data_IF_121106869263
#
_entry.id   IF_121106869263
#
_cell.length_a   1.000
_cell.length_b   1.000
_cell.length_c   1.000
_cell.angle_alpha   90.00
_cell.angle_beta   90.00
_cell.angle_gamma   90.00
#
_symmetry.space_group_name_H-M   'P 1'
#
loop_
_entity.id
_entity.type
_entity.pdbx_description
1 polymer ?
#
# COMPACT_ATOMS: atom_id res chain seq x y z
N UNK A 1 9.27 -21.80 -0.04
CA UNK A 1 9.55 -21.35 -1.39
C UNK A 1 8.20 -21.86 -2.01
N UNK A 2 7.13 -20.85 -2.47
CA UNK A 2 6.10 -21.59 -2.85
C UNK A 2 5.27 -20.17 -4.08
N UNK A 3 4.87 -20.87 -5.22
CA UNK A 3 5.48 -19.44 -6.83
C UNK A 3 3.89 -19.05 -5.85
N UNK A 4 4.05 -17.69 -6.90
CA UNK A 4 3.19 -16.67 -6.45
C UNK A 4 2.19 -17.02 -7.04
N UNK A 5 1.40 -17.66 -8.50
CA UNK A 5 0.58 -17.75 -8.69
C UNK A 5 -0.40 -19.02 -8.13
N UNK A 6 0.16 -19.11 -7.39
CA UNK A 6 -0.94 -20.24 -6.17
C UNK A 6 -1.31 -19.88 -5.30
N UNK A 7 -0.62 -18.67 -4.55
CA UNK A 7 -1.52 -18.06 -3.45
C UNK A 7 -2.71 -18.00 -3.48
N UNK A 8 -3.21 -18.11 -2.63
CA UNK A 8 -4.93 -17.80 -2.65
C UNK A 8 -5.21 -16.33 -2.22
N UNK A 9 -4.78 -15.71 -3.35
CA UNK A 9 -5.65 -14.28 -3.41
C UNK A 9 -5.45 -13.80 -4.71
N UNK A 10 -6.29 -13.55 -5.81
CA UNK A 10 -6.07 -12.79 -7.08
C UNK A 10 -5.34 -11.74 -7.11
N UNK A 11 -5.12 -10.92 -5.80
CA UNK A 11 -4.37 -9.92 -5.90
C UNK A 11 -2.81 -10.13 -6.52
N UNK A 12 -2.47 -11.41 -5.57
CA UNK A 12 -0.76 -11.72 -5.66
C UNK A 12 -0.47 -12.48 -6.69
N UNK A 13 -1.81 -13.63 -6.76
CA UNK A 13 -1.85 -14.78 -7.82
C UNK A 13 -2.16 -14.46 -9.09
N UNK A 14 -2.41 -13.03 -9.59
CA UNK A 14 -2.20 -12.15 -10.30
C UNK A 14 -1.60 -11.23 -10.60
N UNK A 15 -0.78 -11.29 -9.71
CA UNK A 15 0.83 -9.83 -10.11
C UNK A 15 0.68 -8.46 -10.01
N UNK A 16 -0.89 -8.43 -9.10
CA UNK A 16 -1.37 -6.98 -9.37
C UNK A 16 -0.75 -5.76 -8.50
N UNK A 17 -0.35 -6.61 -7.72
CA UNK A 17 0.85 -5.91 -6.79
C UNK A 17 2.41 -5.49 -7.66
N UNK A 18 2.80 -6.69 -8.08
CA UNK A 18 4.07 -6.80 -8.99
C UNK A 18 4.63 -8.08 -8.69
N UNK A 19 5.51 -8.20 -9.77
CA UNK A 19 6.23 -9.37 -9.57
C UNK A 19 6.75 -10.52 -8.34
N UNK A 20 6.87 -11.34 -8.11
CA UNK A 20 7.36 -11.95 -6.91
C UNK A 20 7.07 -13.07 -6.74
N UNK A 21 7.41 -13.93 -5.02
CA UNK A 21 7.22 -14.75 -5.09
C UNK A 21 6.05 -14.86 -3.51
N UNK A 22 6.00 -16.08 -2.88
CA UNK A 22 5.99 -16.37 -1.60
C UNK A 22 6.50 -17.78 -0.90
N UNK A 23 6.31 -17.67 0.75
CA UNK A 23 7.19 -18.20 1.41
C UNK A 23 5.67 -18.60 2.11
N UNK A 24 6.16 -19.98 2.72
CA UNK A 24 5.58 -20.51 3.75
C UNK A 24 6.45 -20.81 4.99
N UNK A 25 6.23 -19.98 6.21
CA UNK A 25 7.15 -19.41 7.03
C UNK A 25 7.20 -20.76 7.69
N UNK A 26 8.55 -20.90 8.31
CA UNK A 26 9.04 -22.33 9.18
C UNK A 26 9.71 -21.29 10.29
N UNK A 27 9.30 -19.86 10.43
CA UNK A 27 10.28 -19.15 11.54
C UNK A 27 8.88 -17.84 12.45
N UNK A 28 9.42 -17.41 13.08
CA UNK A 28 8.41 -16.26 13.63
C UNK A 28 8.89 -14.97 13.49
N UNK A 29 9.90 -14.88 12.67
CA UNK A 29 10.76 -13.70 12.65
C UNK A 29 10.74 -12.67 10.77
N UNK A 30 10.19 -12.04 10.54
CA UNK A 30 10.42 -11.58 9.25
C UNK A 30 11.68 -10.82 9.04
N UNK A 31 12.82 -10.78 8.64
CA UNK A 31 13.99 -10.65 8.41
C UNK A 31 14.27 -9.73 6.47
N UNK A 32 14.81 -8.38 6.72
CA UNK A 32 15.22 -7.68 5.54
C UNK A 32 15.80 -8.37 4.49
N UNK A 33 15.23 -8.61 3.33
CA UNK A 33 15.40 -9.33 2.32
C UNK A 33 16.50 -8.80 1.49
N UNK A 34 16.69 -7.30 0.98
CA UNK A 34 17.67 -6.68 0.77
C UNK A 34 17.91 -5.43 1.75
N UNK A 35 19.36 -4.64 1.89
CA UNK A 35 19.66 -3.36 2.25
C UNK A 35 19.05 -2.29 1.77
N UNK A 36 18.48 -2.00 2.66
CA UNK A 36 17.55 -0.03 2.35
C UNK A 36 17.16 0.60 3.39
N UNK A 37 15.87 1.10 3.22
CA UNK A 37 15.21 2.47 3.73
C UNK A 37 14.00 1.69 3.95
N UNK A 38 13.92 1.26 5.64
CA UNK A 38 12.20 1.36 5.67
C UNK A 38 11.34 2.27 5.39
N UNK A 39 10.61 1.94 3.77
CA UNK A 39 9.86 2.84 2.75
C UNK A 39 8.46 3.17 3.46
N UNK A 40 7.92 1.69 4.15
CA UNK A 40 6.79 1.85 4.51
C UNK A 40 6.34 0.94 5.60
N UNK A 41 5.85 1.40 6.70
CA UNK A 41 5.61 0.14 7.75
C UNK A 41 3.73 0.24 8.00
N UNK A 42 3.48 -0.61 7.55
CA UNK A 42 1.60 -0.34 7.71
C UNK A 42 1.31 -0.65 9.21
N UNK A 43 0.00 0.29 9.37
CA UNK A 43 0.16 0.56 11.03
C UNK A 43 -0.32 -0.86 11.86
N UNK A 44 -1.08 -1.84 11.08
CA UNK A 44 -1.03 -3.52 12.00
C UNK A 44 0.54 -3.85 11.88
N UNK A 45 1.50 -3.50 11.40
CA UNK A 45 2.73 -4.10 11.59
C UNK A 45 3.09 -5.63 10.25
N UNK A 46 1.52 -6.44 9.84
CA UNK A 46 1.66 -7.30 8.91
C UNK A 46 2.47 -6.86 8.22
N UNK A 47 2.32 -5.82 7.33
CA UNK A 47 3.50 -5.41 5.71
C UNK A 47 4.40 -4.37 5.80
N UNK A 48 5.70 -4.63 5.15
CA UNK A 48 7.10 -3.68 5.40
C UNK A 48 7.42 -4.05 3.78
N UNK A 49 7.72 -2.37 3.35
CA UNK A 49 8.31 -2.23 2.31
C UNK A 49 9.86 -1.73 2.57
N UNK A 50 11.03 -2.38 1.80
CA UNK A 50 12.18 -2.12 2.29
C UNK A 50 12.49 -1.07 0.42
N UNK A 51 13.06 -0.06 0.93
CA UNK A 51 13.67 0.63 -0.75
C UNK A 51 15.06 0.41 -0.83
N UNK A 52 15.53 0.12 -1.78
CA UNK A 52 17.10 0.02 -2.03
C UNK A 52 17.42 1.53 -2.66
N UNK A 53 18.87 1.45 -2.27
CA UNK A 53 19.54 3.07 -2.38
C UNK A 53 19.39 3.11 -4.66
N UNK A 54 19.02 2.00 -5.22
CA UNK A 54 18.84 1.56 -6.41
C UNK A 54 17.46 2.46 -6.58
N UNK A 55 16.31 2.49 -5.86
CA UNK A 55 15.32 2.76 -5.87
C UNK A 55 13.89 1.54 -6.07
N UNK A 56 14.77 -0.13 -6.01
CA UNK A 56 13.67 -1.23 -5.66
C UNK A 56 12.80 -1.05 -4.53
N UNK A 57 11.75 -1.25 -4.81
CA UNK A 57 10.95 -1.06 -3.73
C UNK A 57 10.37 -2.65 -3.61
N UNK A 58 10.38 -3.65 -2.65
CA UNK A 58 10.49 -4.80 -2.12
C UNK A 58 9.58 -4.32 -1.29
N UNK A 59 7.89 -5.27 -1.04
CA UNK A 59 7.15 -5.14 -0.64
C UNK A 59 7.01 -6.95 0.47
N UNK A 60 7.16 -6.59 1.87
CA UNK A 60 7.04 -7.90 2.43
C UNK A 60 5.66 -7.96 3.04
N UNK A 61 4.75 -8.76 2.87
CA UNK A 61 3.58 -9.08 3.51
C UNK A 61 3.47 -10.16 4.30
N UNK A 62 2.90 -10.08 5.16
CA UNK A 62 2.69 -11.71 6.37
C UNK A 62 1.43 -11.73 6.56
N UNK A 63 1.32 -13.20 5.94
CA UNK A 63 -0.15 -13.87 5.83
C UNK A 63 -0.83 -13.35 4.66
N UNK A 64 -2.08 -13.94 4.56
CA UNK A 64 -3.61 -12.99 3.59
C UNK A 64 -4.56 -12.43 4.52
N UNK A 65 -5.16 -11.27 4.29
CA UNK A 65 -6.04 -10.45 4.70
C UNK A 65 -5.63 -10.27 6.75
N UNK A 66 -4.62 -10.60 6.42
CA UNK A 66 -4.00 -10.01 8.18
C UNK A 66 -3.92 -8.68 8.71
N UNK A 67 -4.48 -7.73 8.18
CA UNK A 67 -4.68 -6.26 8.26
C UNK A 67 -6.22 -6.36 8.84
N UNK A 68 -6.52 -7.25 8.77
CA UNK A 68 -7.97 -7.52 10.01
C UNK A 68 -8.00 -7.99 11.00
N UNK A 69 -6.21 -8.24 11.76
CA UNK A 69 -6.38 -8.55 13.02
C UNK A 69 -5.16 -7.41 13.18
N UNK A 70 -5.94 -6.28 12.92
CA UNK A 70 -5.83 -5.15 13.74
C UNK A 70 -4.43 -4.63 14.46
N UNK A 71 -3.19 -5.31 13.98
CA UNK A 71 -1.53 -5.48 14.78
C UNK A 71 -1.82 -6.45 16.03
N UNK A 72 -2.83 -7.65 16.49
CA UNK A 72 -2.82 -8.75 16.94
C UNK A 72 -2.18 -9.63 16.33
N UNK A 73 -0.88 -10.12 17.07
CA UNK A 73 0.09 -10.90 16.40
C UNK A 73 1.57 -10.46 15.80
N UNK A 74 1.37 -9.00 15.63
CA UNK A 74 2.59 -8.60 14.65
C UNK A 74 3.40 -7.79 16.09
N UNK A 75 5.02 -7.65 15.62
CA UNK A 75 5.39 -6.97 16.68
C UNK A 75 6.55 -6.11 15.81
N UNK A 76 6.50 -4.69 15.67
CA UNK A 76 7.59 -3.96 14.31
C UNK A 76 8.91 -3.97 15.22
N UNK A 77 9.95 -4.27 14.94
CA UNK A 77 11.20 -3.89 14.86
C UNK A 77 11.74 -2.94 14.66
N UNK A 78 11.54 -2.31 13.87
CA UNK A 78 11.66 -1.09 12.66
C UNK A 78 10.77 -0.17 12.71
N UNK A 79 11.36 1.04 12.67
CA UNK A 79 10.51 2.15 12.17
C UNK A 79 10.81 2.90 10.66
N UNK A 80 9.49 3.97 10.52
CA UNK A 80 9.76 4.15 8.56
C UNK A 80 10.92 5.31 8.83
N UNK A 81 11.67 5.52 7.90
CA UNK A 81 12.84 5.69 7.58
C UNK A 81 13.91 5.55 8.05
N UNK A 82 13.76 4.27 8.67
CA UNK A 82 15.13 3.47 9.20
C UNK A 82 15.91 2.69 8.18
N UNK A 83 17.23 3.01 8.13
CA UNK A 83 17.78 1.93 7.43
C UNK A 83 18.54 0.44 7.56
N UNK A 84 18.39 -0.55 7.17
CA UNK A 84 18.73 -1.78 7.50
C UNK A 84 19.21 -2.72 6.86
N UNK A 85 20.37 -3.41 6.37
CA UNK A 85 21.23 -4.37 6.03
C UNK A 85 20.08 -5.57 5.56
N UNK A 86 20.85 -6.66 4.66
CA UNK A 86 19.99 -7.99 4.72
C UNK A 86 19.90 -8.52 5.66
N UNK A 87 19.06 -9.50 6.26
CA UNK A 87 19.17 -10.23 7.22
C UNK A 87 18.88 -9.65 9.04
N UNK A 88 18.60 -8.23 8.83
CA UNK A 88 18.17 -7.53 10.06
C UNK A 88 16.60 -7.87 10.43
N UNK A 89 16.33 -7.75 11.01
CA UNK A 89 15.03 -8.13 12.00
C UNK A 89 14.01 -7.02 11.83
N UNK A 90 12.98 -7.57 11.00
CA UNK A 90 11.67 -6.17 11.21
C UNK A 90 10.84 -6.34 11.75
N UNK A 91 10.09 -7.79 12.14
CA UNK A 91 8.50 -8.14 12.61
C UNK A 91 8.96 -9.19 12.94
N UNK A 92 8.75 -9.36 14.30
CA UNK A 92 8.20 -10.86 14.93
C UNK A 92 6.42 -10.79 14.93
N UNK A 93 6.11 -12.39 14.69
CA UNK A 93 4.96 -12.70 14.39
C UNK A 93 4.65 -13.94 14.96
N UNK A 94 3.37 -14.04 15.40
CA UNK A 94 2.79 -15.07 16.53
C UNK A 94 2.07 -15.97 15.19
N UNK A 95 2.89 -17.00 14.66
CA UNK A 95 2.14 -17.95 13.67
C UNK A 95 0.81 -19.08 14.21
N UNK A 96 1.17 -18.89 14.89
CA UNK A 96 -0.58 -19.77 15.52
C UNK A 96 -1.87 -18.70 15.26
N UNK A 97 -1.57 -17.48 15.93
CA UNK A 97 -2.70 -16.22 15.48
C UNK A 97 -2.83 -16.03 14.15
N UNK A 98 -1.69 -16.06 13.20
CA UNK A 98 -1.49 -15.85 11.76
C UNK A 98 -2.25 -17.09 11.12
N UNK A 99 -2.05 -18.09 11.25
CA UNK A 99 -2.67 -19.60 10.90
C UNK A 99 -3.66 -19.86 11.23
N UNK A 100 -4.65 -18.98 12.80
CA UNK A 100 -5.86 -19.30 13.05
C UNK A 100 -6.81 -18.07 12.81
N UNK A 101 -6.56 -17.04 12.22
CA UNK A 101 -7.43 -15.58 12.07
C UNK A 101 -7.43 -15.22 11.02
N UNK A 102 -6.38 -15.68 10.36
CA UNK A 102 -5.48 -14.67 8.76
C UNK A 102 -6.31 -16.12 7.72
N UNK A 103 -6.62 -15.15 6.68
CA UNK A 103 -6.50 -16.94 5.07
C UNK A 103 -5.67 -17.83 5.16
N UNK A 104 -4.68 -17.41 5.41
CA UNK A 104 -3.49 -17.87 5.22
C UNK A 104 -2.22 -16.90 6.01
N UNK A 105 -1.20 -17.91 6.12
CA UNK A 105 0.33 -17.57 6.58
C UNK A 105 1.14 -17.58 5.59
N UNK A 106 1.06 -18.28 4.68
CA UNK A 106 1.83 -17.45 3.39
C UNK A 106 2.35 -16.13 3.47
N UNK A 107 3.69 -15.74 3.62
CA UNK A 107 4.25 -14.75 3.37
C UNK A 107 4.14 -13.87 1.89
N UNK A 108 4.31 -13.12 1.59
CA UNK A 108 4.26 -12.28 0.06
C UNK A 108 5.61 -11.27 0.53
N UNK A 109 6.93 -11.95 -0.90
CA UNK A 109 7.86 -10.78 -1.29
C UNK A 109 7.39 -10.34 -2.94
N UNK A 110 7.15 -9.56 -2.73
CA UNK A 110 6.98 -8.26 -4.14
C UNK A 110 7.69 -7.51 -4.21
N UNK A 111 7.99 -7.21 -5.36
CA UNK A 111 8.62 -5.90 -6.12
C UNK A 111 7.43 -5.06 -6.72
N UNK A 112 7.34 -4.30 -5.80
CA UNK A 112 5.88 -3.29 -5.97
C UNK A 112 6.27 -2.51 -7.15
N UNK A 113 7.36 -1.95 -7.73
CA UNK A 113 7.58 -1.34 -9.02
C UNK A 113 8.17 -2.07 -9.92
N UNK A 114 7.09 -3.17 -10.27
CA UNK A 114 7.86 -3.90 -11.84
C UNK A 114 8.50 -3.57 -12.82
N UNK A 115 7.81 -2.04 -12.95
CA UNK A 115 8.66 -1.47 -14.45
C UNK A 115 10.40 -1.17 -14.46
N UNK A 116 10.51 -1.28 -13.12
CA UNK A 116 12.22 -1.29 -13.06
C UNK A 116 12.50 -2.81 -13.20
N UNK A 117 11.86 -4.21 -13.53
CA UNK A 117 12.59 -5.31 -13.17
C UNK A 117 12.08 -6.03 -14.60
N UNK A 118 12.89 -6.36 -15.28
CA UNK A 118 12.84 -7.25 -16.87
C UNK A 118 12.36 -9.03 -15.85
N UNK A 119 12.85 -9.09 -15.24
CA UNK A 119 12.57 -10.72 -14.48
C UNK A 119 12.92 -11.26 -13.40
N UNK A 120 12.08 -11.99 -12.39
CA UNK A 120 11.90 -12.15 -11.10
C UNK A 120 12.75 -13.85 -11.09
N UNK A 121 13.28 -13.83 -10.55
CA UNK A 121 13.82 -16.10 -10.49
C UNK A 121 13.78 -16.40 -9.08
N UNK A 122 12.30 -17.17 -8.73
CA UNK A 122 12.50 -17.46 -7.32
C UNK A 122 13.37 -18.90 -7.21
N UNK A 123 13.85 -19.22 -5.91
CA UNK A 123 14.28 -20.48 -6.13
C UNK A 123 13.50 -21.26 -5.74
N UNK A 124 13.47 -22.54 -5.74
CA UNK A 124 13.03 -23.78 -5.24
C UNK A 124 12.98 -23.95 -4.01
N UNK A 125 12.19 -24.61 -3.13
CA UNK A 125 12.37 -24.95 -2.22
C UNK A 125 12.52 -24.21 -0.94
N UNK A 126 13.53 -25.61 0.24
CA UNK A 126 13.14 -24.56 1.65
C UNK A 126 14.32 -24.10 1.32
N UNK A 127 14.39 -22.16 2.10
CA UNK A 127 15.53 -21.60 2.09
C UNK A 127 16.10 -20.90 3.24
N UNK A 128 16.58 -20.40 4.34
CA UNK A 128 17.06 -19.99 5.17
C UNK A 128 16.96 -18.34 5.59
N UNK A 129 16.39 -17.49 5.92
CA UNK A 129 16.16 -15.83 6.24
C UNK A 129 17.63 -15.38 6.69
N UNK A 130 18.22 -14.34 5.95
CA UNK A 130 19.35 -13.61 6.39
C UNK A 130 20.33 -14.67 5.85
N UNK A 131 20.58 -15.70 4.83
CA UNK A 131 21.42 -16.47 4.17
C UNK A 131 21.78 -16.83 2.99
N UNK A 132 20.64 -17.38 2.67
CA UNK A 132 19.96 -17.97 1.19
C UNK A 132 19.36 -16.97 0.57
N UNK A 133 19.77 -16.67 -1.05
CA UNK A 133 19.52 -15.62 -1.87
C UNK A 133 17.79 -16.54 -2.56
N UNK A 134 17.28 -15.96 -2.14
CA UNK A 134 15.50 -16.18 -2.10
C UNK A 134 15.69 -16.35 -3.76
N UNK A 135 15.52 -15.05 -4.76
CA UNK A 135 15.14 -14.83 -5.91
C UNK A 135 16.73 -14.02 -6.32
N UNK A 136 16.77 -14.25 -7.81
CA UNK A 136 17.66 -13.56 -8.82
C UNK A 136 16.45 -12.23 -9.26
N UNK A 137 17.03 -11.34 -9.26
CA UNK A 137 15.88 -9.68 -9.57
C UNK A 137 17.19 -9.95 -11.07
N UNK A 138 16.62 -9.02 -12.36
CA UNK A 138 17.31 -8.95 -13.08
C UNK A 138 16.48 -7.41 -13.65
N UNK A 139 16.91 -6.13 -13.36
CA UNK A 139 16.59 -4.94 -13.51
C UNK A 139 16.21 -4.79 -14.93
N UNK A 140 15.44 -4.10 -15.14
CA UNK A 140 14.47 -3.64 -16.81
C UNK A 140 15.87 -2.57 -16.67
N UNK A 141 16.56 -2.04 -18.35
CA UNK A 141 16.98 -0.99 -18.55
C UNK A 141 16.54 -0.02 -17.88
N UNK A 142 17.39 1.18 -17.56
CA UNK A 142 16.56 2.70 -17.12
C UNK A 142 15.28 2.90 -17.99
N UNK A 143 14.01 2.83 -17.58
CA UNK A 143 12.91 4.23 -18.51
C UNK A 143 13.92 5.14 -18.51
N UNK A 144 13.77 5.71 -19.93
CA UNK A 144 14.36 7.51 -19.91
C UNK A 144 13.26 7.82 -19.26
N UNK A 145 13.64 9.00 -18.32
CA UNK A 145 12.72 9.59 -17.49
C UNK A 145 11.43 10.61 -18.36
N UNK A 146 10.65 10.07 -18.19
CA UNK A 146 9.02 10.35 -18.85
C UNK A 146 8.96 11.26 -18.21
N UNK A 147 9.36 12.16 -19.25
CA UNK A 147 9.67 13.86 -18.93
C UNK A 147 8.22 14.08 -18.74
N UNK A 148 7.65 14.87 -17.40
CA UNK A 148 6.26 15.06 -16.98
C UNK A 148 5.92 15.99 -18.32
N UNK A 149 4.34 15.64 -19.02
CA UNK A 149 3.84 16.20 -20.16
C UNK A 149 3.33 17.35 -19.63
N UNK A 150 3.95 18.41 -18.71
CA UNK A 150 3.10 19.45 -18.53
C UNK A 150 2.95 20.33 -20.00
N UNK A 151 2.47 20.13 -20.67
CA UNK A 151 1.48 21.19 -21.60
C UNK A 151 0.39 21.01 -21.75
N UNK A 152 -0.81 21.50 -21.64
CA UNK A 152 -2.06 21.45 -22.19
C UNK A 152 -3.00 20.75 -21.76
N UNK A 153 -3.26 19.60 -21.06
CA UNK A 153 -4.37 19.06 -20.39
C UNK A 153 -5.58 19.87 -19.86
N UNK A 154 -7.18 19.59 -19.60
CA UNK A 154 -8.07 19.94 -18.97
C UNK A 154 -7.93 19.13 -17.92
N UNK A 155 -7.53 19.62 -16.38
CA UNK A 155 -7.58 19.35 -15.18
C UNK A 155 -9.10 19.08 -14.97
N UNK A 156 -9.37 17.56 -14.42
CA UNK A 156 -10.57 17.22 -13.90
C UNK A 156 -10.77 16.61 -12.29
N UNK A 157 -11.13 17.40 -11.52
CA UNK A 157 -11.33 16.44 -9.96
C UNK A 157 -12.52 16.03 -9.57
N UNK A 158 -12.72 14.83 -8.89
CA UNK A 158 -14.17 14.50 -8.53
C UNK A 158 -14.79 14.98 -7.50
N UNK A 159 -15.63 14.60 -7.16
CA UNK A 159 -16.71 15.14 -6.11
C UNK A 159 -15.68 14.43 -4.40
N UNK A 160 -15.55 14.43 -3.29
CA UNK A 160 -15.41 13.86 -2.32
C UNK A 160 -16.21 12.30 -2.43
N UNK A 161 -15.08 11.62 -2.47
CA UNK A 161 -16.09 10.24 -2.34
C UNK A 161 -15.74 9.62 -0.93
N UNK A 162 -16.49 9.17 -0.09
CA UNK A 162 -16.04 8.01 1.07
C UNK A 162 -15.64 6.54 0.81
N UNK A 163 -14.39 5.89 1.22
CA UNK A 163 -14.05 5.04 1.08
C UNK A 163 -15.17 3.72 1.55
N UNK A 164 -15.99 2.45 0.62
CA UNK A 164 -16.50 1.75 1.64
C UNK A 164 -15.69 0.51 2.24
N UNK A 165 -14.80 0.33 1.56
CA UNK A 165 -13.68 -0.92 1.98
C UNK A 165 -13.76 -0.70 3.77
N UNK A 166 -13.88 -2.21 4.02
CA UNK A 166 -13.66 -2.45 5.65
C UNK A 166 -12.83 -2.03 6.51
N UNK A 167 -11.55 -1.84 5.65
CA UNK A 167 -9.83 -1.74 6.16
C UNK A 167 -9.85 -0.70 5.20
N UNK A 168 -9.92 -0.06 4.70
CA UNK A 168 -9.42 0.90 3.67
C UNK A 168 -8.76 0.64 2.39
N UNK A 169 -7.52 1.83 1.91
CA UNK A 169 -6.90 1.33 1.01
C UNK A 169 -5.77 0.34 1.09
N UNK A 170 -6.14 -0.74 1.44
CA UNK A 170 -5.01 -1.87 1.89
C UNK A 170 -4.54 -2.43 0.20
N UNK A 171 -3.56 -3.35 0.41
CA UNK A 171 -3.28 -3.98 -0.84
C UNK A 171 -4.02 -4.55 -1.75
N UNK A 172 -5.44 -5.25 -1.53
CA UNK A 172 -6.11 -5.62 -2.76
C UNK A 172 -6.93 -3.80 -3.21
N UNK A 173 -7.41 -3.26 -2.56
CA UNK A 173 -8.28 -2.33 -3.19
C UNK A 173 -7.05 -1.03 -3.71
N UNK A 174 -6.31 -1.00 -3.10
CA UNK A 174 -4.99 -0.05 -3.49
C UNK A 174 -4.39 -0.65 -4.88
N UNK A 175 -4.04 -1.69 -5.12
CA UNK A 175 -4.21 -2.71 -6.43
C UNK A 175 -4.61 -2.33 -7.55
N UNK A 176 -6.09 -2.69 -7.35
CA UNK A 176 -7.62 -2.84 -8.12
C UNK A 176 -7.27 -0.61 -8.68
N UNK A 177 -7.59 0.10 -7.80
CA UNK A 177 -7.28 1.58 -8.03
C UNK A 177 -6.37 1.57 -8.82
N UNK A 178 -4.76 1.29 -8.56
CA UNK A 178 -3.61 1.59 -9.23
C UNK A 178 -3.88 1.01 -10.91
N UNK A 179 -3.92 -0.48 -10.60
CA UNK A 179 -4.28 -0.64 -12.41
C UNK A 179 -5.47 0.07 -13.16
N UNK A 180 -6.40 0.29 -12.38
CA UNK A 180 -7.16 1.26 -13.15
C UNK A 180 -6.69 2.66 -13.65
N UNK A 181 -6.26 3.11 -12.71
CA UNK A 181 -5.50 4.42 -13.16
C UNK A 181 -4.59 4.11 -13.76
N UNK A 182 -3.34 3.07 -14.28
CA UNK A 182 -2.33 2.90 -15.13
C UNK A 182 -2.92 2.72 -16.45
N UNK A 183 -4.41 2.51 -16.76
CA UNK A 183 -4.64 1.97 -18.00
C UNK A 183 -5.12 3.40 -18.54
N UNK A 184 -5.07 5.04 -17.68
CA UNK A 184 -5.36 5.93 -18.52
C UNK A 184 -3.43 6.56 -18.76
N UNK A 185 -3.50 7.29 -20.11
CA UNK A 185 -2.75 8.18 -20.14
C UNK A 185 -2.26 9.13 -19.01
N UNK A 186 -3.02 9.98 -18.49
CA UNK A 186 -3.60 11.05 -17.62
C UNK A 186 -2.49 10.81 -16.42
N UNK A 187 -2.58 11.82 -16.06
CA UNK A 187 -1.30 11.68 -14.54
C UNK A 187 -2.70 11.70 -13.41
N UNK A 188 -2.99 10.71 -12.35
CA UNK A 188 -3.75 10.50 -11.26
C UNK A 188 -3.13 10.87 -10.43
N UNK A 189 -4.14 11.78 -9.51
CA UNK A 189 -3.76 11.83 -8.08
C UNK A 189 -4.80 11.46 -6.97
N UNK A 190 -4.16 10.93 -5.80
CA UNK A 190 -5.18 10.71 -5.30
C UNK A 190 -5.20 11.50 -3.85
N UNK A 191 -6.16 12.15 -3.06
CA UNK A 191 -5.90 12.92 -1.74
C UNK A 191 -6.69 13.01 -0.57
N UNK A 192 -6.55 12.57 0.48
CA UNK A 192 -6.76 12.66 1.84
C UNK A 192 -6.72 14.18 2.66
N UNK A 193 -7.41 14.88 3.05
CA UNK A 193 -6.92 16.17 3.44
C UNK A 193 -5.79 16.71 2.58
N UNK A 194 -4.90 17.48 3.39
CA UNK A 194 -3.60 17.51 2.70
C UNK A 194 -2.58 16.67 2.14
N UNK A 195 -2.84 15.28 2.07
CA UNK A 195 -1.99 13.81 2.01
C UNK A 195 -2.41 13.71 0.39
N UNK A 196 -1.48 13.76 -0.15
CA UNK A 196 -1.59 13.38 -1.52
C UNK A 196 -0.67 12.54 -2.19
N UNK A 197 -1.07 11.42 -2.71
CA UNK A 197 -0.69 9.88 -3.82
C UNK A 197 -0.54 10.23 -5.04
N UNK A 198 0.62 9.64 -6.02
CA UNK A 198 0.56 9.02 -7.22
C UNK A 198 -0.68 7.75 -7.32
N UNK A 199 -1.69 8.08 -7.88
CA UNK A 199 -2.89 6.80 -7.80
C UNK A 199 -2.82 5.76 -8.39
N UNK A 200 -1.76 6.17 -9.87
CA UNK A 200 -0.68 4.60 -10.34
C UNK A 200 -0.07 4.20 -9.52
N UNK A 201 0.62 4.21 -8.50
CA UNK A 201 1.28 3.87 -7.19
C UNK A 201 0.67 2.84 -6.06
N UNK A 202 0.74 1.65 -5.97
CA UNK A 202 -0.12 0.71 -4.82
C UNK A 202 0.56 1.32 -3.90
N UNK A 203 1.97 1.37 -3.81
CA UNK A 203 2.77 2.02 -2.42
C UNK A 203 2.46 3.47 -2.14
N UNK A 204 2.59 4.47 -2.77
CA UNK A 204 1.88 5.88 -2.81
C UNK A 204 0.52 5.62 -2.27
N UNK A 205 -0.31 4.82 -2.63
CA UNK A 205 -2.30 4.70 -1.77
C UNK A 205 -1.71 4.13 -0.87
N UNK A 206 -1.17 3.25 -0.53
CA UNK A 206 -1.29 2.30 0.92
C UNK A 206 -0.63 3.47 2.04
N UNK A 207 0.60 4.15 1.49
CA UNK A 207 1.33 5.08 2.40
C UNK A 207 0.21 5.90 2.86
N UNK A 208 -0.63 6.34 2.11
CA UNK A 208 -1.54 7.45 2.82
C UNK A 208 -2.63 6.74 3.89
N UNK A 209 -2.43 5.29 3.83
CA UNK A 209 -3.00 5.00 5.27
C UNK A 209 -4.80 5.33 5.47
N UNK A 210 -5.70 5.30 3.75
CA UNK A 210 -6.77 5.86 4.10
C UNK A 210 -7.83 4.75 4.55
N UNK A 211 -8.45 5.31 5.92
CA UNK A 211 -9.38 3.98 6.62
C UNK A 211 -11.01 3.98 6.00
N UNK A 212 -11.39 3.25 6.05
CA UNK A 212 -12.90 3.13 5.93
C UNK A 212 -13.50 4.57 6.43
N UNK A 213 -14.83 4.98 5.44
CA UNK A 213 -15.64 6.64 5.60
C UNK A 213 -14.16 7.47 5.60
N UNK A 214 -12.95 7.31 5.58
CA UNK A 214 -12.29 8.43 4.80
C UNK A 214 -13.06 9.39 3.69
N UNK A 215 -12.79 10.30 3.49
CA UNK A 215 -13.34 11.52 2.06
C UNK A 215 -11.86 11.82 1.50
N UNK A 216 -11.80 10.91 0.15
CA UNK A 216 -10.88 11.20 -0.21
C UNK A 216 -11.43 12.10 -1.98
N UNK A 217 -9.97 12.94 -2.61
CA UNK A 217 -10.67 13.19 -3.67
C UNK A 217 -9.56 12.66 -5.03
N UNK A 218 -10.15 12.58 -5.98
CA UNK A 218 -9.33 11.75 -7.36
C UNK A 218 -9.16 13.44 -8.16
N UNK A 219 -7.92 13.50 -8.72
CA UNK A 219 -7.48 14.74 -9.91
C UNK A 219 -6.91 14.18 -10.52
N UNK A 220 -7.07 14.35 -11.74
CA UNK A 220 -6.40 13.69 -13.10
C UNK A 220 -6.03 14.89 -13.92
N UNK A 221 -5.05 14.82 -14.41
CA UNK A 221 -4.81 15.81 -15.78
C UNK A 221 -4.13 15.11 -16.59
N UNK A 222 -4.52 15.49 -18.41
CA UNK A 222 -4.44 14.78 -19.32
C UNK A 222 -5.43 14.93 -20.47
N UNK A 223 -5.36 14.25 -21.83
CA UNK A 223 -6.54 14.07 -22.24
C UNK A 223 -7.69 13.06 -22.03
N UNK A 224 -7.46 12.01 -21.03
CA UNK A 224 -8.45 11.56 -21.00
C UNK A 224 -9.01 11.26 -19.41
N UNK A 225 -8.65 12.56 -19.05
CA UNK A 225 -8.56 13.07 -17.26
C UNK A 225 -10.10 12.84 -16.94
N UNK A 226 -11.19 13.08 -18.07
CA UNK A 226 -12.41 13.03 -17.50
C UNK A 226 -13.05 11.84 -17.62
N UNK A 227 -12.50 10.57 -18.25
CA UNK A 227 -12.96 9.34 -18.59
C UNK A 227 -12.21 8.55 -17.00
N UNK A 228 -10.84 9.36 -16.67
CA UNK A 228 -10.18 8.54 -15.61
C UNK A 228 -11.07 8.82 -14.17
N UNK A 229 -11.55 9.78 -14.38
CA UNK A 229 -12.05 10.32 -13.28
C UNK A 229 -13.79 9.83 -13.13
N UNK A 230 -14.48 9.74 -14.12
CA UNK A 230 -15.50 8.81 -14.07
C UNK A 230 -14.91 7.19 -13.86
N UNK A 231 -14.25 6.69 -14.36
CA UNK A 231 -14.26 5.00 -14.16
C UNK A 231 -13.63 5.22 -12.46
N UNK A 232 -12.51 5.75 -11.99
CA UNK A 232 -12.27 5.54 -10.70
C UNK A 232 -13.73 5.89 -10.05
N UNK A 233 -14.22 6.82 -10.29
CA UNK A 233 -15.43 7.16 -8.64
C UNK A 233 -16.51 6.06 -9.15
N UNK A 234 -16.67 5.82 -10.47
CA UNK A 234 -17.45 4.08 -10.33
C UNK A 234 -17.06 3.10 -9.42
N UNK A 235 -15.42 2.77 -9.66
CA UNK A 235 -14.64 1.73 -8.67
C UNK A 235 -14.76 1.54 -7.67
N UNK A 236 -14.66 3.01 -7.33
CA UNK A 236 -14.59 3.53 -5.89
C UNK A 236 -15.49 2.78 -4.99
N UNK A 237 -17.38 3.44 -5.62
CA UNK A 237 -18.82 2.83 -5.08
C UNK A 237 -19.03 1.46 -4.99
N UNK A 238 -18.61 0.71 -6.09
CA UNK A 238 -18.18 -0.61 -6.33
C UNK A 238 -17.12 -1.52 -5.52
N UNK A 239 -16.55 -0.69 -4.58
CA UNK A 239 -15.53 -1.25 -3.73
C UNK A 239 -14.05 -1.79 -3.75
N UNK A 240 -13.89 -2.13 -5.17
CA UNK A 240 -12.19 -1.61 -5.23
C UNK A 240 -12.12 -3.14 -5.19
N UNK A 241 -13.19 -4.24 -5.86
CA UNK A 241 -12.58 -5.62 -5.80
C UNK A 241 -13.36 -6.14 -4.66
N UNK A 242 -13.59 -5.40 -3.36
CA UNK A 242 -14.01 -6.14 -2.28
C UNK A 242 -15.66 -6.03 -2.00
N UNK A 243 -16.44 -7.10 -1.26
CA UNK A 243 -17.86 -6.87 -0.89
C UNK A 243 -17.36 -5.53 0.33
N UNK A 244 -17.90 -4.52 0.26
CA UNK A 244 -18.14 -3.76 1.06
C UNK A 244 -19.93 -3.59 1.78
N UNK A 245 -19.80 -3.62 3.12
CA UNK A 245 -21.03 -3.00 3.83
C UNK A 245 -21.40 -1.92 3.46
N UNK A 246 -22.71 -1.65 3.58
CA UNK A 246 -22.93 -0.03 3.58
C UNK A 246 -22.63 0.62 4.50
N UNK A 247 -21.94 1.88 4.30
CA UNK A 247 -21.89 2.56 5.02
C UNK A 247 -23.04 3.32 5.79
N UNK A 248 -23.05 3.24 6.84
CA UNK A 248 -24.23 3.71 7.65
C UNK A 248 -23.91 5.24 7.79
N UNK A 249 -25.16 6.29 8.08
CA UNK A 249 -25.37 7.51 8.45
C UNK A 249 -24.71 7.92 9.74
N UNK A 250 -24.24 6.16 11.00
CA UNK A 250 -23.53 7.03 12.39
C UNK A 250 -21.98 7.22 11.78
N UNK A 251 -21.40 7.16 11.12
CA UNK A 251 -20.03 7.44 11.08
C UNK A 251 -19.31 8.88 10.93
N UNK A 252 -20.21 9.59 10.58
CA UNK A 252 -20.36 11.14 11.33
C UNK A 252 -20.15 11.47 12.60
N UNK A 253 -18.96 11.33 13.30
CA UNK A 253 -18.81 12.05 14.48
C UNK A 253 -18.99 13.47 14.88
N UNK A 254 -19.57 14.44 14.89
CA UNK A 254 -19.26 15.96 15.12
C UNK A 254 -18.13 16.31 14.90
N UNK A 255 -17.37 17.22 14.09
CA UNK A 255 -16.49 18.29 14.21
C UNK A 255 -16.18 18.96 15.23
N UNK A 256 -15.01 18.53 16.13
CA UNK A 256 -15.56 19.46 17.52
C UNK A 256 -15.26 21.28 16.70
N UNK A 257 -15.92 21.78 17.19
CA UNK A 257 -16.12 23.36 16.92
C UNK A 257 -14.78 23.93 17.23
N UNK A 258 -14.00 24.73 16.77
CA UNK A 258 -12.73 25.52 16.89
C UNK A 258 -13.33 26.02 17.62
N UNK A 259 -12.83 26.43 19.38
CA UNK A 259 -12.46 27.24 20.23
C UNK A 259 -12.12 28.79 19.21
N UNK A 260 -12.95 29.73 19.56
CA UNK A 260 -12.75 30.97 19.36
C UNK A 260 -11.82 31.09 20.79
N UNK A 261 -10.43 31.99 20.49
CA UNK A 261 -8.99 32.47 21.36
C UNK A 261 -9.88 33.39 22.32
N UNK A 262 -10.09 32.97 23.60
CA UNK A 262 -10.45 33.75 24.86
C UNK A 262 -9.73 35.25 24.58
N UNK A 263 -11.13 36.27 24.41
CA UNK A 263 -10.82 37.86 24.18
C UNK A 263 -9.94 37.85 25.78
N UNK A 264 -8.67 38.55 25.94
CA UNK A 264 -7.67 38.68 27.04
C UNK A 264 -8.69 39.80 27.82
N UNK A 265 -8.70 39.71 28.80
CA UNK A 265 -9.30 40.55 30.09
C UNK A 265 -8.29 41.64 30.12
N UNK A 266 -8.05 42.72 29.98
CA UNK A 266 -7.50 43.94 30.06
C UNK A 266 -8.32 45.06 30.99
N UNK A 267 -7.84 44.27 32.32
CA UNK A 267 -8.52 44.91 33.29
C UNK A 267 -7.75 45.60 34.40
N UNK A 268 -8.00 47.51 34.55
CA UNK A 268 -7.13 48.15 35.57
C UNK A 268 -6.95 48.15 36.57
N UNK A 269 -5.46 48.25 37.03
CA UNK A 269 -4.76 48.81 38.18
C UNK A 269 -5.71 49.19 39.75
N UNK A 270 -5.56 48.61 41.23
CA UNK A 270 -5.61 49.75 41.89
C UNK A 270 -4.88 49.34 43.19
#
# INVERSE_FOLDING_TARGET
>A
MVPIEVVPDPVFARKMVGEGFSIDPLSTELLAPIAGEVADLQPSGHAVTIRSDDGLEVLLHIGLDTVKMAGAGFTPRVTVGQRVDAGDPLVDFDMEMVASQAKSLLTQVVIANSEMVQSVTPRKGVVTGGRDVAAEVVLAAAPQDGTPSAAGGRAVTSEALLIPNPTGLHARPAATLANLAKSFSSDVKLRRGDDAANAKSIMAIMALAVARGDKVTFSAHGADADAAIEAITKAVKEGLGEECPPIGTDDTGPVPAVREPESGDFGQPV
#
